data_IF_655776593817
#
_entry.id   IF_655776593817
#
_cell.length_a   1.000
_cell.length_b   1.000
_cell.length_c   1.000
_cell.angle_alpha   90.00
_cell.angle_beta   90.00
_cell.angle_gamma   90.00
#
_symmetry.space_group_name_H-M   'P 1'
#
loop_
_entity.id
_entity.type
_entity.pdbx_description
1 polymer ?
#
# COMPACT_ATOMS: atom_id res chain seq x y z
N UNK A 1 27.20 10.36 -6.46
CA UNK A 1 26.84 10.56 -4.71
C UNK A 1 26.67 9.20 -4.90
N UNK A 2 25.45 9.10 -3.49
CA UNK A 2 24.79 7.61 -3.64
C UNK A 2 24.04 7.46 -3.68
N UNK A 3 23.41 6.66 -4.60
CA UNK A 3 22.09 5.62 -5.40
C UNK A 3 21.29 4.97 -4.71
N UNK A 4 20.46 4.58 -5.27
CA UNK A 4 19.25 3.95 -4.59
C UNK A 4 18.78 2.68 -5.95
N UNK A 5 18.50 1.39 -5.65
CA UNK A 5 17.39 1.00 -6.44
C UNK A 5 16.94 -0.21 -5.67
N UNK A 6 15.96 -0.65 -6.48
CA UNK A 6 15.23 -2.14 -6.21
C UNK A 6 16.29 -3.27 -6.49
N UNK A 7 16.77 -4.31 -5.67
CA UNK A 7 17.51 -5.63 -6.56
C UNK A 7 16.13 -6.09 -7.35
N UNK A 8 16.41 -7.04 -8.21
CA UNK A 8 15.26 -7.25 -9.32
C UNK A 8 14.64 -8.11 -8.74
N UNK A 9 13.64 -7.93 -9.16
CA UNK A 9 12.09 -8.65 -8.65
C UNK A 9 11.91 -8.31 -7.17
N UNK A 10 12.51 -7.40 -6.26
CA UNK A 10 12.43 -8.04 -4.91
C UNK A 10 12.02 -6.15 -4.73
N UNK A 11 11.39 -5.48 -5.25
CA UNK A 11 10.37 -4.13 -5.23
C UNK A 11 9.34 -4.62 -4.59
N UNK A 12 8.59 -4.29 -3.67
CA UNK A 12 7.37 -4.63 -2.66
C UNK A 12 5.82 -4.51 -3.35
N UNK A 13 5.79 -5.38 -3.91
CA UNK A 13 3.97 -5.09 -4.04
C UNK A 13 3.35 -3.93 -3.38
N UNK A 14 2.47 -3.11 -4.07
CA UNK A 14 1.60 -2.54 -3.38
C UNK A 14 0.08 -2.38 -4.29
N UNK A 15 -0.19 -3.42 -5.04
CA UNK A 15 -1.54 -4.02 -6.08
C UNK A 15 -2.61 -4.18 -4.98
N UNK A 16 -1.93 -4.76 -3.13
CA UNK A 16 -3.13 -5.15 -2.67
C UNK A 16 -3.21 -4.72 -1.02
N UNK A 17 -4.18 -4.40 -0.27
CA UNK A 17 -3.90 -3.85 1.21
C UNK A 17 -3.49 -4.68 1.90
N UNK A 18 -2.29 -4.53 3.06
CA UNK A 18 -1.55 -5.29 3.83
C UNK A 18 0.27 -5.00 3.94
N UNK A 19 0.79 -5.72 4.42
CA UNK A 19 2.30 -5.35 4.92
C UNK A 19 2.79 -6.32 3.31
N UNK A 20 4.04 -5.35 3.09
CA UNK A 20 4.89 -6.11 1.81
C UNK A 20 6.32 -5.55 1.99
N UNK A 21 7.03 -6.40 1.68
CA UNK A 21 9.02 -6.03 1.89
C UNK A 21 9.33 -5.90 0.51
N UNK A 22 10.11 -5.12 0.61
CA UNK A 22 11.34 -5.09 -0.84
C UNK A 22 12.75 -4.78 -0.30
N UNK A 23 13.84 -4.82 -0.83
CA UNK A 23 14.94 -4.81 -1.04
C UNK A 23 15.53 -3.78 -1.79
N UNK A 24 16.12 -3.17 -1.21
CA UNK A 24 17.13 -1.98 -1.79
C UNK A 24 18.82 -2.37 -2.01
N UNK A 25 18.70 -1.62 -3.06
CA UNK A 25 20.43 -2.18 -3.55
C UNK A 25 20.84 -0.81 -2.87
N UNK A 26 22.25 -0.52 -1.82
CA UNK A 26 22.84 1.20 -2.16
C UNK A 26 23.93 1.30 -2.75
N UNK A 27 24.09 1.85 -3.54
CA UNK A 27 25.63 2.18 -3.89
C UNK A 27 26.37 3.49 -3.62
N UNK A 28 27.52 2.84 -2.80
CA UNK A 28 28.38 4.04 -2.07
C UNK A 28 29.39 4.41 -3.32
N UNK A 29 30.00 5.35 -3.63
CA UNK A 29 31.65 5.49 -4.46
C UNK A 29 32.15 5.34 -4.24
N UNK A 30 32.94 4.79 -4.74
CA UNK A 30 34.08 3.91 -4.13
C UNK A 30 33.75 2.15 -3.38
N UNK A 31 32.80 2.09 -2.43
CA UNK A 31 32.55 0.90 -2.31
C UNK A 31 32.20 0.14 -3.50
N UNK A 32 32.65 -1.40 -4.21
CA UNK A 32 32.63 -2.18 -5.16
C UNK A 32 31.28 -2.66 -4.95
N UNK A 33 30.70 -3.32 -4.03
CA UNK A 33 29.56 -4.09 -3.56
C UNK A 33 28.25 -3.10 -3.03
N UNK A 34 26.93 -3.50 -3.24
CA UNK A 34 25.81 -2.51 -3.02
C UNK A 34 25.69 -3.35 -1.94
N UNK A 35 25.39 -2.69 -0.75
CA UNK A 35 24.77 -3.33 0.52
C UNK A 35 22.95 -3.19 0.39
N UNK A 36 23.08 -4.52 0.55
CA UNK A 36 21.23 -5.02 1.21
C UNK A 36 20.73 -4.17 2.20
N UNK A 37 19.14 -3.76 2.01
CA UNK A 37 18.43 -3.34 3.31
C UNK A 37 17.14 -3.70 2.91
N UNK A 38 16.70 -4.31 3.57
CA UNK A 38 15.11 -4.53 3.47
C UNK A 38 14.31 -3.58 4.00
N UNK A 39 13.40 -2.88 3.19
CA UNK A 39 11.91 -1.98 3.24
C UNK A 39 10.91 -2.48 3.60
N UNK A 40 10.38 -2.28 4.81
CA UNK A 40 8.74 -2.29 4.88
C UNK A 40 7.57 -1.67 4.36
N UNK A 41 6.64 -1.62 4.13
CA UNK A 41 5.44 -1.10 3.19
C UNK A 41 4.47 -1.57 3.51
N UNK A 42 3.78 -0.87 4.36
CA UNK A 42 2.27 -0.62 4.73
C UNK A 42 1.44 -0.42 3.34
N UNK A 43 0.29 -0.98 3.38
CA UNK A 43 -0.58 -0.89 1.99
C UNK A 43 -1.57 -0.64 2.52
N UNK A 44 -2.20 0.62 2.88
CA UNK A 44 -3.82 0.73 3.01
C UNK A 44 -4.66 0.50 2.50
N UNK A 45 -6.26 -0.18 2.95
CA UNK A 45 -7.17 -0.25 1.56
C UNK A 45 -7.51 1.40 1.39
N UNK A 46 -8.44 1.36 0.49
CA UNK A 46 -8.82 2.36 0.26
C UNK A 46 -10.49 2.06 0.37
N UNK A 47 -11.32 2.92 -0.06
CA UNK A 47 -12.80 2.62 0.66
C UNK A 47 -13.53 2.42 -0.84
N UNK A 48 -14.32 1.53 -0.97
CA UNK A 48 -15.08 0.85 -2.47
C UNK A 48 -16.33 1.57 -1.72
N UNK A 49 -16.65 2.58 -2.79
CA UNK A 49 -17.85 3.06 -3.11
C UNK A 49 -19.06 1.76 -3.26
N UNK A 50 -20.15 2.34 -2.66
CA UNK A 50 -21.63 1.50 -3.01
C UNK A 50 -22.77 2.22 -3.08
N UNK A 51 -23.69 2.39 -4.12
CA UNK A 51 -24.78 2.68 -4.23
C UNK A 51 -25.91 2.58 -3.23
N UNK A 52 -26.55 2.87 -2.48
CA UNK A 52 -27.48 2.34 -1.44
C UNK A 52 -28.61 3.26 -1.69
N UNK A 53 -29.97 3.03 -2.15
CA UNK A 53 -31.05 3.33 -2.02
C UNK A 53 -31.82 3.24 -0.68
N UNK A 54 -32.26 4.08 -0.22
CA UNK A 54 -33.32 4.78 1.05
C UNK A 54 -34.55 5.10 0.66
N UNK A 55 -35.61 4.76 1.74
CA UNK A 55 -37.05 5.32 1.54
C UNK A 55 -36.67 6.95 1.36
N UNK A 56 -38.16 7.86 0.82
CA UNK A 56 -37.74 9.34 0.88
C UNK A 56 -38.16 9.33 2.53
N UNK A 57 -37.67 10.63 2.99
CA UNK A 57 -37.43 11.33 4.69
C UNK A 57 -37.29 10.52 5.33
N UNK A 58 -36.17 9.48 5.13
CA UNK A 58 -35.05 8.45 5.96
C UNK A 58 -33.91 8.99 6.55
N UNK A 59 -33.53 8.33 7.54
CA UNK A 59 -32.38 9.09 7.67
C UNK A 59 -30.73 7.72 7.12
N UNK A 60 -29.98 7.83 6.15
CA UNK A 60 -29.55 6.85 5.67
C UNK A 60 -28.21 6.43 6.34
N UNK A 61 -27.93 5.69 6.62
CA UNK A 61 -26.69 5.42 7.49
C UNK A 61 -25.45 5.26 6.06
N UNK A 62 -24.10 6.97 6.31
CA UNK A 62 -23.00 6.35 5.32
C UNK A 62 -22.56 4.85 5.13
N UNK A 63 -22.26 4.24 6.57
CA UNK A 63 -21.92 3.12 6.61
C UNK A 63 -22.06 2.30 5.72
N UNK A 64 -23.32 2.04 4.85
CA UNK A 64 -24.10 1.24 4.12
C UNK A 64 -23.62 1.40 2.60
N UNK A 65 -22.92 2.77 2.13
CA UNK A 65 -22.61 3.42 1.40
C UNK A 65 -20.85 2.98 0.72
N UNK A 66 -20.35 1.96 1.48
CA UNK A 66 -19.05 1.47 1.55
C UNK A 66 -19.01 0.23 1.78
N UNK A 67 -18.93 -0.43 0.46
CA UNK A 67 -19.00 -2.37 0.95
C UNK A 67 -17.75 -2.41 1.67
N UNK A 68 -16.51 -1.99 1.53
CA UNK A 68 -15.36 -2.76 2.59
C UNK A 68 -15.43 -1.98 3.64
N UNK A 69 -16.53 -1.52 4.23
CA UNK A 69 -16.30 -0.76 5.80
C UNK A 69 -15.62 -1.71 6.46
N UNK A 70 -15.93 -2.43 6.47
CA UNK A 70 -15.41 -3.88 7.65
C UNK A 70 -13.78 -4.13 7.58
N UNK A 71 -13.46 -3.63 6.45
CA UNK A 71 -11.87 -3.68 6.19
C UNK A 71 -11.47 -2.49 6.31
N UNK A 72 -11.36 -1.32 6.40
CA UNK A 72 -11.00 -0.17 6.80
C UNK A 72 -10.47 -0.28 8.19
N UNK A 73 -9.23 0.59 8.54
CA UNK A 73 -8.89 0.43 10.12
C UNK A 73 -9.69 1.90 10.62
#
# INVERSE_FOLDING_TARGET
GTTFEWKKDAAPKTDKPGTTNGTVLVHIPGVKDPAEVIVTVNVNPAPIAKETTVPQNSDPDPKNSIDNNNKLP
#
